data_IF_779582400012
#
_entry.id   IF_779582400012
#
_cell.length_a   1.000
_cell.length_b   1.000
_cell.length_c   1.000
_cell.angle_alpha   90.00
_cell.angle_beta   90.00
_cell.angle_gamma   90.00
#
_symmetry.space_group_name_H-M   'P 1'
#
loop_
_entity.id
_entity.type
_entity.pdbx_description
1 polymer ?
#
# COMPACT_ATOMS: atom_id res chain seq x y z
N UNK A 1 -19.30 -23.64 36.74
CA UNK A 1 -18.36 -24.64 35.87
C UNK A 1 -18.40 -23.37 34.15
N UNK A 2 -17.85 -22.30 33.74
CA UNK A 2 -18.38 -21.25 32.80
C UNK A 2 -18.02 -22.09 31.19
N UNK A 3 -18.98 -21.92 30.85
CA UNK A 3 -19.04 -21.62 29.45
C UNK A 3 -17.97 -20.28 28.68
N UNK A 4 -17.49 -19.66 30.27
CA UNK A 4 -16.83 -18.35 29.76
C UNK A 4 -15.21 -18.38 29.61
N UNK A 5 -15.05 -19.45 29.80
CA UNK A 5 -13.76 -19.77 29.54
C UNK A 5 -13.09 -20.50 28.09
N UNK A 6 -14.47 -21.52 27.75
CA UNK A 6 -14.36 -21.83 26.36
C UNK A 6 -14.46 -20.60 25.61
N UNK A 7 -15.14 -19.42 25.67
CA UNK A 7 -14.79 -18.03 24.70
C UNK A 7 -13.84 -17.36 24.87
N UNK A 8 -13.27 -17.37 26.22
CA UNK A 8 -11.69 -17.05 26.41
C UNK A 8 -10.70 -17.55 25.15
N UNK A 9 -10.41 -18.91 24.95
CA UNK A 9 -10.14 -19.32 24.04
C UNK A 9 -10.16 -19.05 22.29
N UNK A 10 -10.39 -17.98 22.55
CA UNK A 10 -10.35 -17.15 20.95
C UNK A 10 -8.68 -17.03 20.92
N UNK A 11 -7.89 -17.31 21.88
CA UNK A 11 -6.84 -17.55 21.89
C UNK A 11 -5.08 -17.74 21.31
N UNK A 12 -6.11 -18.36 20.41
CA UNK A 12 -4.90 -18.71 18.98
C UNK A 12 -5.65 -18.29 17.53
N UNK A 13 -5.84 -16.97 17.30
CA UNK A 13 -6.90 -16.32 16.36
C UNK A 13 -6.17 -17.53 15.03
N UNK A 14 -7.07 -17.68 14.55
CA UNK A 14 -7.01 -18.28 13.30
C UNK A 14 -6.12 -17.57 12.35
N UNK A 15 -5.46 -16.86 12.52
CA UNK A 15 -4.76 -15.79 11.44
C UNK A 15 -3.13 -16.23 11.73
N UNK A 16 -2.59 -16.42 10.44
CA UNK A 16 -1.06 -16.34 10.33
C UNK A 16 -0.56 -15.04 10.18
N UNK A 17 0.39 -14.62 11.38
CA UNK A 17 0.82 -13.58 10.49
C UNK A 17 2.02 -13.46 9.21
N UNK A 18 1.89 -12.94 8.47
CA UNK A 18 2.27 -13.17 7.06
C UNK A 18 3.54 -11.89 6.69
N UNK A 19 3.60 -10.64 6.82
CA UNK A 19 4.23 -9.44 7.58
C UNK A 19 4.24 -8.56 7.81
N UNK A 20 4.81 -7.53 8.06
CA UNK A 20 4.68 -6.22 8.23
C UNK A 20 5.21 -5.44 6.96
N UNK A 21 4.95 -4.31 6.67
CA UNK A 21 4.99 -2.93 5.82
C UNK A 21 5.89 -2.22 6.85
N UNK A 22 6.38 -1.02 5.91
CA UNK A 22 7.21 -0.47 6.02
C UNK A 22 6.92 0.73 7.71
N UNK A 23 5.14 1.02 7.53
CA UNK A 23 4.61 1.73 8.07
C UNK A 23 4.22 0.92 9.12
N UNK A 24 4.64 -0.80 9.53
CA UNK A 24 4.04 -1.29 10.95
C UNK A 24 3.24 -1.95 10.80
N UNK A 25 1.94 -2.00 9.58
CA UNK A 25 0.62 -2.46 9.56
C UNK A 25 1.08 -3.74 9.29
N UNK A 26 0.25 -4.65 9.96
CA UNK A 26 0.76 -6.14 10.18
C UNK A 26 -0.52 -7.06 9.09
N UNK A 27 0.01 -7.88 8.21
CA UNK A 27 -0.52 -8.76 7.30
C UNK A 27 -1.11 -9.85 7.60
N UNK A 28 -2.10 -10.36 7.89
CA UNK A 28 -2.57 -12.09 7.78
C UNK A 28 -3.22 -12.83 6.91
N UNK A 29 -3.48 -13.99 7.29
CA UNK A 29 -4.10 -14.88 6.61
C UNK A 29 -4.96 -15.88 7.30
N UNK A 30 -6.24 -15.64 7.51
CA UNK A 30 -7.03 -16.73 8.27
C UNK A 30 -7.95 -17.35 7.32
N UNK A 31 -8.25 -18.50 8.02
CA UNK A 31 -9.38 -19.52 7.56
C UNK A 31 -10.69 -19.01 8.28
N UNK A 32 -11.59 -19.15 6.87
CA UNK A 32 -12.88 -18.99 7.39
C UNK A 32 -14.18 -19.89 6.75
N UNK A 33 -15.13 -20.83 7.37
CA UNK A 33 -15.76 -21.50 6.42
C UNK A 33 -16.96 -20.55 6.18
N UNK A 34 -17.00 -20.53 5.27
CA UNK A 34 -18.37 -19.55 3.80
C UNK A 34 -18.78 -20.63 3.41
N UNK A 35 -20.32 -20.88 3.41
CA UNK A 35 -21.34 -22.03 2.51
C UNK A 35 -20.65 -23.80 2.73
N UNK A 36 -20.02 -23.67 4.13
CA UNK A 36 -19.30 -25.02 3.84
C UNK A 36 -18.01 -25.49 3.53
N UNK A 37 -17.33 -24.42 3.07
CA UNK A 37 -15.97 -24.26 2.30
C UNK A 37 -15.31 -23.55 2.83
N UNK A 38 -14.53 -24.19 2.53
CA UNK A 38 -13.04 -23.51 3.68
C UNK A 38 -12.36 -22.75 2.98
N UNK A 39 -12.25 -21.14 3.46
CA UNK A 39 -11.89 -19.99 2.09
C UNK A 39 -10.64 -19.59 3.09
N UNK A 40 -9.95 -19.22 2.49
CA UNK A 40 -8.48 -18.21 3.13
C UNK A 40 -9.11 -16.85 2.89
N UNK A 41 -8.90 -15.93 4.36
CA UNK A 41 -9.77 -14.64 3.97
C UNK A 41 -7.56 -13.69 4.19
N UNK A 42 -7.87 -13.16 3.59
CA UNK A 42 -6.85 -11.65 3.82
C UNK A 42 -6.87 -10.49 4.80
N UNK A 43 -6.36 -9.99 5.99
CA UNK A 43 -6.42 -9.04 6.19
C UNK A 43 -5.30 -8.20 6.91
N UNK A 44 -5.56 -6.73 7.29
CA UNK A 44 -4.33 -5.96 7.43
C UNK A 44 -5.40 -5.38 9.05
N UNK A 45 -4.08 -5.48 9.92
CA UNK A 45 -4.13 -4.71 11.28
C UNK A 45 -3.40 -3.36 11.11
N UNK A 46 -3.68 -2.01 10.86
CA UNK A 46 -3.06 -0.70 10.95
C UNK A 46 -2.51 -0.89 12.12
N UNK A 47 -0.86 -0.12 12.23
CA UNK A 47 -0.05 0.54 13.66
C UNK A 47 -1.09 1.52 13.89
N UNK A 48 -1.17 2.72 12.96
CA UNK A 48 -1.65 3.81 13.85
C UNK A 48 -3.00 4.13 12.56
N UNK A 49 -3.43 5.22 11.64
CA UNK A 49 -4.31 6.03 11.48
C UNK A 49 -4.91 4.90 10.61
N UNK A 50 -6.53 4.44 10.50
CA UNK A 50 -6.84 3.52 9.22
C UNK A 50 -7.12 4.42 7.90
N UNK A 51 -5.72 4.56 7.48
CA UNK A 51 -6.18 4.60 5.85
C UNK A 51 -5.76 3.81 5.01
N UNK A 52 -6.55 3.52 4.24
CA UNK A 52 -6.13 2.25 3.10
C UNK A 52 -4.84 2.84 2.10
N UNK A 53 -5.04 3.83 2.15
CA UNK A 53 -4.38 4.15 0.57
C UNK A 53 -2.85 4.80 1.21
N UNK A 54 -2.25 4.36 2.52
CA UNK A 54 -1.43 4.48 2.64
C UNK A 54 -0.26 2.91 2.56
N UNK A 55 -1.39 2.00 2.06
CA UNK A 55 -1.48 0.51 1.83
C UNK A 55 -0.18 0.05 0.87
N UNK A 56 0.84 0.00 0.54
CA UNK A 56 1.93 -0.01 -0.90
C UNK A 56 0.73 -0.95 -1.88
N UNK A 57 1.14 -1.13 -3.15
CA UNK A 57 -0.05 -1.42 -4.01
C UNK A 57 0.02 -3.25 -3.71
N UNK A 58 1.43 -3.44 -4.00
CA UNK A 58 1.98 -5.07 -3.46
C UNK A 58 1.10 -5.74 -2.39
N UNK A 59 0.77 -4.81 -1.42
CA UNK A 59 0.03 -5.18 -0.44
C UNK A 59 -1.24 -5.98 -0.90
N UNK A 60 -1.93 -4.36 -1.07
CA UNK A 60 -2.74 -4.09 -1.78
C UNK A 60 -3.51 -5.08 -2.77
N UNK A 61 -2.77 -5.50 -3.91
CA UNK A 61 -2.75 -6.73 -4.74
C UNK A 61 -2.78 -7.93 -3.85
N UNK A 62 -2.13 -8.44 -2.88
CA UNK A 62 -2.12 -9.50 -2.10
C UNK A 62 -3.36 -9.31 -1.37
N UNK A 63 -3.81 -8.41 -0.66
CA UNK A 63 -5.35 -8.38 0.06
C UNK A 63 -6.66 -8.65 -0.93
N UNK A 64 -6.29 -8.17 -2.15
CA UNK A 64 -7.24 -8.29 -3.10
C UNK A 64 -7.48 -9.75 -3.73
N UNK A 65 -5.90 -10.77 -3.14
CA UNK A 65 -5.79 -11.82 -3.92
C UNK A 65 -5.27 -12.28 -5.71
N UNK A 66 -4.93 -11.17 -5.72
CA UNK A 66 -4.45 -10.77 -7.25
C UNK A 66 -3.01 -11.28 -7.07
N UNK A 67 -2.43 -11.47 -6.01
CA UNK A 67 -1.39 -11.69 -5.63
C UNK A 67 -1.48 -13.32 -5.02
N UNK A 68 -0.48 -14.39 -5.12
CA UNK A 68 -0.41 -15.38 -4.51
C UNK A 68 0.15 -15.67 -3.49
N UNK A 69 1.70 -14.63 -3.12
CA UNK A 69 2.47 -14.92 -2.47
C UNK A 69 2.13 -13.11 -2.09
N UNK A 70 2.96 -13.28 -0.41
CA UNK A 70 3.01 -11.94 0.06
C UNK A 70 4.16 -11.33 -0.49
N UNK A 71 4.09 -10.23 -0.06
CA UNK A 71 5.53 -9.04 -0.98
C UNK A 71 6.87 -9.35 -0.12
N UNK A 72 8.07 -9.68 -0.59
CA UNK A 72 9.49 -10.11 0.85
C UNK A 72 9.69 -8.71 0.56
N UNK A 73 10.49 -8.86 2.29
CA UNK A 73 11.02 -7.55 2.68
C UNK A 73 12.39 -6.71 1.78
N UNK A 74 12.93 -7.65 0.92
CA UNK A 74 13.94 -7.14 -0.51
C UNK A 74 12.93 -6.81 -1.83
N UNK A 75 11.58 -7.45 -1.70
CA UNK A 75 11.01 -6.64 -3.08
C UNK A 75 10.31 -5.36 -2.73
N UNK A 76 10.15 -5.38 -1.21
CA UNK A 76 9.45 -4.40 -0.92
C UNK A 76 10.37 -2.40 -0.75
N UNK A 77 11.87 -3.21 -0.54
CA UNK A 77 12.69 -1.91 -1.04
C UNK A 77 13.09 -1.93 -2.06
N UNK A 78 13.13 -3.46 -3.09
CA UNK A 78 13.22 -2.37 -4.26
C UNK A 78 12.41 -1.68 -5.10
N UNK A 79 11.31 -1.85 -4.83
CA UNK A 79 9.73 -0.66 -5.32
C UNK A 79 9.59 0.43 -4.61
N UNK A 80 10.06 0.49 -3.33
CA UNK A 80 9.75 1.47 -2.88
C UNK A 80 11.25 2.30 -3.39
N UNK A 81 12.69 1.90 -3.55
CA UNK A 81 13.39 2.78 -4.45
C UNK A 81 13.26 3.09 -6.03
N UNK A 82 12.00 2.15 -6.64
CA UNK A 82 12.12 2.33 -7.82
C UNK A 82 10.60 3.69 -7.75
N UNK A 83 9.74 3.30 -6.96
CA UNK A 83 8.64 4.89 -6.75
C UNK A 83 9.88 6.21 -6.46
N UNK A 84 10.43 6.18 -5.85
CA UNK A 84 10.94 7.83 -4.98
C UNK A 84 12.10 7.93 -6.15
N UNK A 85 12.70 6.94 -7.40
CA UNK A 85 13.12 7.83 -8.74
C UNK A 85 12.35 7.81 -9.60
N UNK A 86 11.37 7.51 -9.93
CA UNK A 86 9.54 7.51 -10.82
C UNK A 86 9.37 8.88 -10.17
N UNK A 87 9.47 9.08 -8.50
CA UNK A 87 8.80 10.72 -7.99
C UNK A 87 9.72 11.84 -8.35
N UNK A 88 10.92 11.58 -8.48
CA UNK A 88 12.36 12.48 -8.64
C UNK A 88 11.95 12.86 -10.15
N UNK A 89 12.04 11.75 -11.10
CA UNK A 89 12.09 11.91 -12.59
C UNK A 89 10.65 13.02 -12.93
N UNK A 90 9.72 12.38 -12.47
CA UNK A 90 8.27 12.89 -12.44
C UNK A 90 8.62 14.33 -11.83
N UNK A 91 9.23 15.26 -10.70
CA UNK A 91 9.32 16.28 -10.21
C UNK A 91 10.01 17.18 -11.30
N UNK A 92 11.07 16.83 -11.59
CA UNK A 92 12.46 17.32 -12.08
C UNK A 92 11.46 17.51 -13.98
N UNK A 93 10.98 16.76 -14.46
CA UNK A 93 10.47 16.51 -15.86
C UNK A 93 8.86 17.63 -15.81
N UNK A 94 8.46 17.91 -14.64
CA UNK A 94 7.47 19.14 -14.46
C UNK A 94 7.97 20.41 -13.94
N UNK A 95 8.95 20.17 -13.60
CA UNK A 95 9.77 21.93 -13.22
C UNK A 95 10.00 22.09 -14.37
N UNK A 96 10.82 21.64 -15.77
CA UNK A 96 11.21 21.41 -16.71
C UNK A 96 10.02 21.99 -17.86
N UNK A 97 8.89 21.28 -17.78
CA UNK A 97 7.51 21.87 -18.43
C UNK A 97 7.52 23.04 -18.11
N UNK A 98 7.27 23.96 -16.77
CA UNK A 98 6.54 25.42 -15.87
C UNK A 98 7.67 26.17 -16.38
N UNK A 99 8.88 25.79 -16.47
CA UNK A 99 10.38 26.54 -16.95
C UNK A 99 10.06 27.20 -18.47
N UNK A 100 9.57 26.00 -19.22
CA UNK A 100 9.28 26.10 -20.95
C UNK A 100 7.93 27.15 -21.00
N UNK A 101 7.11 26.83 -20.38
CA UNK A 101 6.01 27.46 -19.94
C UNK A 101 6.20 28.90 -19.69
N UNK A 102 6.72 29.36 -18.55
CA UNK A 102 6.87 30.53 -18.19
C UNK A 102 7.96 31.59 -19.67
N UNK A 103 8.57 30.80 -19.75
CA UNK A 103 9.74 31.54 -20.76
C UNK A 103 8.91 32.03 -22.15
N UNK A 104 7.89 30.67 -22.14
CA UNK A 104 7.14 31.10 -23.45
C UNK A 104 5.67 32.00 -23.28
N UNK A 105 5.33 32.71 -21.95
CA UNK A 105 4.56 33.64 -21.61
C UNK A 105 5.42 34.42 -21.39
N UNK A 106 6.44 34.85 -20.70
CA UNK A 106 7.10 36.00 -21.32
C UNK A 106 7.37 36.79 -22.78
N UNK A 107 8.35 35.47 -23.59
CA UNK A 107 8.12 36.28 -24.41
C UNK A 107 6.98 36.57 -25.52
N UNK A 108 5.55 36.25 -25.31
CA UNK A 108 4.07 36.57 -25.69
C UNK A 108 4.25 37.75 -25.29
N UNK A 109 4.70 38.20 -24.05
CA UNK A 109 4.00 39.15 -23.41
C UNK A 109 5.04 40.60 -24.12
N UNK A 110 6.19 40.10 -24.25
CA UNK A 110 7.42 41.05 -25.01
C UNK A 110 7.10 41.57 -26.30
N UNK A 111 6.50 40.56 -26.95
CA UNK A 111 6.04 40.58 -28.55
C UNK A 111 4.81 41.51 -28.43
N UNK A 112 3.69 41.30 -27.83
CA UNK A 112 2.03 42.55 -27.94
C UNK A 112 2.90 44.16 -26.81
N UNK A 113 3.88 44.19 -26.79
CA UNK A 113 4.55 45.36 -25.59
C UNK A 113 4.83 46.49 -27.00
N UNK A 114 5.05 46.12 -28.46
CA UNK A 114 5.87 46.74 -29.21
C UNK A 114 5.10 47.02 -30.13
#
# INVERSE_FOLDING_TARGET
MSKLLARIAGYLSNRTLVGVDKLGNRYYTKTEQIDGIMKEKRCVIFKGEEDPTSISVEWICWLNGQRRRAPTPEEQMELEARRELVKAKCGTSQARRRGKESQRRQFSQSQEHW
#
